data_IF_301025733452
#
_entry.id   IF_301025733452
#
_cell.length_a   1.000
_cell.length_b   1.000
_cell.length_c   1.000
_cell.angle_alpha   90.00
_cell.angle_beta   90.00
_cell.angle_gamma   90.00
#
_symmetry.space_group_name_H-M   'P 1'
#
loop_
_entity.id
_entity.type
_entity.pdbx_description
1 polymer ?
#
# COMPACT_ATOMS: atom_id res chain seq x y z
N UNK A 1 5.78 10.29 10.11
CA UNK A 1 6.45 10.36 11.63
C UNK A 1 7.43 9.73 10.72
N UNK A 2 8.45 9.14 12.08
CA UNK A 2 10.08 9.17 11.68
C UNK A 2 10.72 9.36 10.61
N UNK A 3 11.49 8.58 9.46
CA UNK A 3 12.20 9.15 8.73
C UNK A 3 11.30 9.59 7.46
N UNK A 4 10.25 9.62 7.50
CA UNK A 4 9.00 9.95 6.51
C UNK A 4 8.76 10.91 7.07
N UNK A 5 8.54 11.81 8.24
CA UNK A 5 8.23 12.79 9.00
C UNK A 5 8.61 14.30 8.64
N UNK A 6 8.32 15.18 9.45
CA UNK A 6 8.55 16.49 9.53
C UNK A 6 9.44 17.57 8.20
N UNK A 7 8.02 17.01 7.05
CA UNK A 7 7.87 17.61 6.22
C UNK A 7 8.93 17.44 4.71
N UNK A 8 9.03 15.85 4.90
CA UNK A 8 10.24 14.73 4.00
C UNK A 8 10.13 15.69 2.27
N UNK A 9 9.17 16.55 2.05
CA UNK A 9 9.18 17.25 0.59
C UNK A 9 10.07 18.45 0.54
N UNK A 10 9.77 19.26 1.73
CA UNK A 10 10.98 20.19 2.03
C UNK A 10 12.08 20.02 2.25
N UNK A 11 12.56 18.58 3.07
CA UNK A 11 13.74 18.17 3.09
C UNK A 11 14.32 17.31 1.99
N UNK A 12 13.77 16.79 0.87
CA UNK A 12 13.69 16.39 -0.24
C UNK A 12 14.62 17.48 -1.39
N UNK A 13 13.94 18.50 -1.29
CA UNK A 13 14.36 19.41 -2.12
C UNK A 13 15.56 20.32 -2.00
N UNK A 14 16.07 20.02 -0.30
CA UNK A 14 17.02 20.92 0.23
C UNK A 14 18.33 20.32 -0.03
N UNK A 15 17.95 19.22 0.15
CA UNK A 15 19.13 17.35 -0.14
C UNK A 15 19.54 17.58 -1.38
N UNK A 16 18.26 17.70 -2.47
CA UNK A 16 18.38 17.59 -4.08
C UNK A 16 19.32 18.84 -4.49
N UNK A 17 19.69 19.77 -3.93
CA UNK A 17 19.93 21.54 -3.64
C UNK A 17 19.18 22.14 -4.42
N UNK A 18 18.00 22.52 -4.71
CA UNK A 18 16.91 23.27 -5.02
C UNK A 18 16.94 24.79 -4.17
N UNK A 19 16.99 25.78 -4.68
CA UNK A 19 16.54 26.81 -4.31
C UNK A 19 15.93 26.60 -3.49
N UNK A 20 16.17 27.45 -1.97
CA UNK A 20 15.24 27.74 -0.48
C UNK A 20 14.25 28.17 -0.42
N UNK A 21 13.61 28.94 -1.59
CA UNK A 21 12.40 29.52 -2.16
C UNK A 21 11.20 28.40 -2.15
N UNK A 22 12.08 27.17 -2.32
CA UNK A 22 11.07 26.21 -2.85
C UNK A 22 10.44 25.27 -1.98
N UNK A 23 9.40 25.72 -1.67
CA UNK A 23 8.32 25.57 -0.09
C UNK A 23 8.08 23.63 -0.54
N UNK A 24 7.86 22.47 0.78
CA UNK A 24 7.41 21.63 0.67
C UNK A 24 6.09 21.81 1.57
N UNK A 25 5.46 20.80 0.96
CA UNK A 25 4.08 20.43 1.79
C UNK A 25 4.09 18.83 1.24
N UNK A 26 3.50 18.61 2.70
CA UNK A 26 3.20 16.99 3.28
C UNK A 26 1.91 16.53 3.81
N UNK A 27 1.53 15.65 3.09
CA UNK A 27 -0.46 15.22 2.46
C UNK A 27 0.04 13.68 3.29
N UNK A 28 -0.99 13.36 3.93
CA UNK A 28 -1.52 11.99 4.13
C UNK A 28 -2.87 11.68 3.80
N UNK A 29 -3.28 10.78 3.44
CA UNK A 29 -4.55 10.72 3.06
C UNK A 29 -4.32 8.90 2.95
N UNK A 30 -3.48 8.29 3.54
CA UNK A 30 -3.34 6.80 3.82
C UNK A 30 -3.05 6.45 1.93
N UNK A 31 -3.44 5.33 1.87
CA UNK A 31 -3.03 4.69 0.15
C UNK A 31 -3.21 5.16 -1.00
N UNK A 32 -4.39 6.72 -1.22
CA UNK A 32 -4.61 7.24 -1.74
C UNK A 32 -3.59 8.95 -1.30
N UNK A 33 -2.61 8.87 -0.58
CA UNK A 33 -1.86 10.22 -0.63
C UNK A 33 -1.34 10.55 -2.11
N UNK A 34 -0.35 9.52 -2.55
CA UNK A 34 0.25 9.59 -3.57
C UNK A 34 -1.22 10.54 -4.87
N UNK A 35 -2.02 9.64 -5.03
CA UNK A 35 -3.18 10.33 -6.13
C UNK A 35 -3.88 11.62 -5.33
N UNK A 36 -3.93 11.91 -3.99
CA UNK A 36 -3.78 13.41 -3.63
C UNK A 36 -3.18 14.37 -3.62
N UNK A 37 -1.87 13.71 -3.49
CA UNK A 37 -1.01 14.91 -4.30
C UNK A 37 -0.53 15.23 -5.43
N UNK A 38 -1.26 14.36 -6.59
CA UNK A 38 -1.32 14.67 -7.84
C UNK A 38 -2.36 15.49 -8.39
N UNK A 39 -3.58 15.31 -7.64
CA UNK A 39 -4.95 15.97 -7.70
C UNK A 39 -4.58 17.94 -7.14
N UNK A 40 -4.11 17.31 -5.69
CA UNK A 40 -3.68 19.44 -5.48
C UNK A 40 -2.29 20.19 -6.29
N UNK A 41 -1.37 19.08 -6.70
CA UNK A 41 -0.74 19.46 -7.62
C UNK A 41 -1.01 20.28 -8.63
N UNK A 42 -1.94 19.28 -9.77
CA UNK A 42 -2.94 20.17 -10.77
C UNK A 42 -3.78 20.72 -10.35
N UNK A 43 -4.58 21.20 -9.02
CA UNK A 43 -5.35 22.00 -9.23
C UNK A 43 -4.40 23.73 -8.81
N UNK A 44 -3.57 23.16 -7.88
CA UNK A 44 -2.24 24.87 -8.12
C UNK A 44 -2.09 25.30 -9.30
N UNK A 45 -1.19 24.19 -10.27
CA UNK A 45 -0.82 24.94 -11.20
C UNK A 45 -2.07 25.29 -12.05
N UNK A 46 -3.48 24.70 -12.71
CA UNK A 46 -4.90 25.29 -13.05
C UNK A 46 -5.21 26.51 -12.69
N UNK A 47 -5.51 26.61 -11.06
CA UNK A 47 -5.54 28.15 -10.69
C UNK A 47 -4.47 28.81 -10.67
N UNK A 48 -3.27 29.07 -11.29
CA UNK A 48 -2.46 29.82 -11.70
C UNK A 48 -1.99 30.21 -10.41
N UNK A 49 -2.10 29.32 -9.41
CA UNK A 49 -1.35 29.50 -8.18
C UNK A 49 0.26 29.33 -8.24
N UNK A 50 0.35 28.42 -8.73
CA UNK A 50 1.73 28.30 -9.18
C UNK A 50 1.73 27.54 -10.39
N UNK A 51 3.20 27.61 -11.00
CA UNK A 51 3.77 27.45 -12.14
C UNK A 51 4.06 25.98 -12.51
N UNK A 52 4.74 25.38 -11.47
CA UNK A 52 5.04 24.40 -11.29
C UNK A 52 4.96 23.39 -10.54
N UNK A 53 4.52 22.19 -9.92
CA UNK A 53 4.51 21.41 -8.92
C UNK A 53 4.97 20.20 -9.17
N UNK A 54 5.78 20.04 -8.12
CA UNK A 54 6.62 18.64 -8.02
C UNK A 54 5.68 17.45 -6.87
N UNK A 55 5.16 16.37 -7.59
CA UNK A 55 4.77 16.10 -7.02
C UNK A 55 5.22 14.28 -6.63
N UNK A 56 4.90 13.73 -5.43
CA UNK A 56 5.99 12.34 -4.96
C UNK A 56 4.96 11.48 -3.81
N UNK A 57 6.11 10.41 -3.33
CA UNK A 57 5.38 9.82 -2.14
C UNK A 57 6.63 9.15 -1.91
N UNK A 58 6.60 8.69 -0.52
CA UNK A 58 7.45 7.67 -0.13
C UNK A 58 7.02 7.14 1.29
N UNK A 59 7.45 5.90 1.72
CA UNK A 59 7.09 4.93 2.62
C UNK A 59 8.04 4.09 3.08
N UNK A 60 8.44 4.19 4.21
CA UNK A 60 10.11 3.72 4.56
C UNK A 60 9.40 2.65 5.54
N UNK A 61 8.69 1.45 4.70
CA UNK A 61 8.05 0.59 5.42
C UNK A 61 9.09 -0.15 6.65
N UNK A 62 10.58 -0.41 6.27
CA UNK A 62 11.85 -0.71 6.93
C UNK A 62 11.50 -0.22 8.23
N UNK A 63 11.73 0.71 8.38
CA UNK A 63 12.16 1.70 9.19
C UNK A 63 10.91 2.54 10.53
N UNK A 64 9.46 3.12 9.54
CA UNK A 64 8.35 3.13 10.17
C UNK A 64 7.50 2.13 9.96
N UNK A 65 7.18 1.31 11.61
CA UNK A 65 6.40 0.61 11.29
C UNK A 65 4.71 1.15 11.21
N UNK A 66 3.70 0.12 10.65
CA UNK A 66 2.68 0.26 9.93
C UNK A 66 1.58 0.58 10.97
N UNK A 67 1.23 1.76 11.37
CA UNK A 67 -0.02 2.13 12.23
C UNK A 67 1.34 2.81 13.34
N UNK A 68 2.25 3.20 13.54
CA UNK A 68 3.02 4.06 14.61
C UNK A 68 2.95 5.22 14.69
N UNK A 69 2.27 5.98 13.71
CA UNK A 69 1.37 6.91 14.01
C UNK A 69 -0.24 7.01 14.86
N UNK A 70 -0.77 5.74 15.14
CA UNK A 70 -1.90 5.67 16.07
C UNK A 70 -2.74 6.04 15.13
N UNK A 71 -4.14 6.17 16.03
CA UNK A 71 -5.13 7.18 15.17
C UNK A 71 -5.93 6.25 15.88
N UNK A 72 -7.33 6.90 16.67
CA UNK A 72 -8.38 6.47 17.27
C UNK A 72 -9.18 5.55 16.34
N UNK A 73 -9.12 5.20 15.12
CA UNK A 73 -9.80 4.27 14.31
C UNK A 73 -9.72 3.08 14.92
N UNK A 74 -8.24 2.37 15.26
CA UNK A 74 -7.74 1.54 15.84
C UNK A 74 -7.14 1.40 17.64
N UNK A 75 -7.61 2.25 18.05
CA UNK A 75 -7.01 2.27 19.29
C UNK A 75 -8.69 3.14 20.07
N UNK A 76 -9.30 3.52 19.18
CA UNK A 76 -10.54 3.70 20.62
C UNK A 76 -11.48 3.32 20.17
N UNK A 77 -12.23 2.62 21.20
CA UNK A 77 -13.12 1.51 20.85
C UNK A 77 -15.01 2.00 19.75
N UNK A 78 -14.94 3.35 20.28
CA UNK A 78 -15.72 4.63 20.22
C UNK A 78 -15.56 4.61 18.90
N UNK A 79 -14.82 5.13 18.92
CA UNK A 79 -14.41 5.32 17.17
C UNK A 79 -14.46 4.28 16.10
N UNK A 80 -13.72 3.45 16.67
CA UNK A 80 -13.62 2.15 16.01
C UNK A 80 -15.27 1.38 15.55
N UNK A 81 -15.68 1.43 15.82
CA UNK A 81 -17.18 1.29 16.64
C UNK A 81 -18.36 2.37 15.23
N UNK A 82 -17.92 3.50 15.44
CA UNK A 82 -18.68 4.56 14.83
C UNK A 82 -18.37 4.30 13.30
N UNK A 83 -16.94 4.36 12.75
CA UNK A 83 -16.47 4.20 11.54
C UNK A 83 -16.27 2.78 11.08
N UNK A 84 -17.13 1.93 11.29
CA UNK A 84 -16.77 0.48 11.06
C UNK A 84 -15.24 -0.18 10.77
N UNK A 85 -14.55 0.67 11.02
CA UNK A 85 -13.24 -0.16 10.85
C UNK A 85 -12.59 -1.13 10.96
N UNK A 86 -12.32 -1.38 9.53
CA UNK A 86 -11.44 -3.59 9.53
C UNK A 86 -10.40 -3.10 8.61
N UNK A 87 -9.72 -3.87 8.86
CA UNK A 87 -8.45 -4.32 8.17
C UNK A 87 -8.63 -4.61 6.66
N UNK A 88 -8.28 -3.93 5.72
CA UNK A 88 -8.34 -4.54 4.04
C UNK A 88 -8.29 -5.44 3.68
N UNK A 89 -7.84 -6.46 4.10
CA UNK A 89 -7.53 -8.02 4.41
C UNK A 89 -9.38 -8.55 4.74
N UNK A 90 -9.54 -8.16 5.62
CA UNK A 90 -11.42 -8.32 6.32
C UNK A 90 -12.51 -8.03 4.82
N UNK A 91 -12.07 -6.36 4.34
CA UNK A 91 -12.84 -6.50 3.13
C UNK A 91 -12.77 -6.80 2.21
N UNK A 92 -11.53 -7.56 1.67
CA UNK A 92 -11.30 -8.23 0.43
C UNK A 92 -11.67 -9.44 0.79
N UNK A 93 -11.53 -10.32 2.15
CA UNK A 93 -12.02 -11.33 2.26
C UNK A 93 -14.22 -11.57 2.57
N UNK A 94 -14.61 -10.85 2.59
CA UNK A 94 -15.88 -9.60 2.58
C UNK A 94 -16.29 -9.87 0.84
N UNK A 95 -15.50 -9.11 0.37
CA UNK A 95 -15.40 -8.91 -1.30
C UNK A 95 -15.84 -10.40 -1.71
N UNK A 96 -14.83 -11.01 -1.38
CA UNK A 96 -14.80 -12.47 -2.11
C UNK A 96 -15.91 -13.36 -1.72
N UNK A 97 -16.49 -13.27 -0.29
CA UNK A 97 -17.72 -13.59 -0.04
C UNK A 97 -19.04 -13.62 -0.94
N UNK A 98 -18.88 -12.25 -0.77
CA UNK A 98 -20.27 -11.81 -1.29
C UNK A 98 -20.41 -11.82 -3.10
N UNK A 99 -19.42 -12.11 -3.49
CA UNK A 99 -19.00 -12.29 -4.99
C UNK A 99 -19.21 -13.71 -5.17
N UNK A 100 -18.74 -14.51 -4.74
CA UNK A 100 -18.93 -16.00 -4.40
C UNK A 100 -16.95 -16.45 -5.37
N UNK A 101 -16.28 -15.30 -4.64
CA UNK A 101 -15.07 -16.12 -5.41
C UNK A 101 -14.21 -16.96 -4.41
N UNK A 102 -13.95 -17.99 -5.11
CA UNK A 102 -13.15 -18.81 -4.38
C UNK A 102 -11.71 -18.92 -4.28
N UNK A 103 -11.36 -19.94 -2.93
CA UNK A 103 -9.53 -19.30 -2.46
C UNK A 103 -8.64 -19.38 -3.61
N UNK A 104 -8.92 -20.40 -4.90
CA UNK A 104 -8.37 -21.27 -6.12
C UNK A 104 -8.87 -19.42 -6.84
N UNK A 105 -9.63 -18.96 -7.15
CA UNK A 105 -9.49 -17.85 -8.00
C UNK A 105 -8.74 -16.54 -7.87
N UNK A 106 -8.54 -16.14 -6.07
CA UNK A 106 -7.94 -15.11 -5.45
C UNK A 106 -6.50 -15.55 -5.99
N UNK A 107 -6.46 -17.12 -5.85
CA UNK A 107 -4.51 -17.07 -6.08
C UNK A 107 -4.67 -17.27 -7.48
N UNK A 108 -5.43 -17.77 -8.43
CA UNK A 108 -5.11 -17.48 -9.80
C UNK A 108 -4.76 -16.23 -10.22
N UNK A 109 -5.26 -14.87 -9.66
CA UNK A 109 -5.76 -14.20 -9.70
C UNK A 109 -4.40 -12.63 -9.55
N UNK A 110 -3.75 -13.77 -7.83
CA UNK A 110 -2.78 -13.03 -7.63
C UNK A 110 -1.61 -13.72 -8.57
N UNK A 111 -1.38 -14.92 -8.97
CA UNK A 111 -0.16 -15.27 -9.79
C UNK A 111 -0.41 -14.92 -10.71
N UNK A 112 -1.24 -14.52 -11.86
CA UNK A 112 -1.25 -13.73 -13.34
C UNK A 112 -0.69 -12.19 -12.63
N UNK A 113 -1.10 -11.39 -11.58
CA UNK A 113 -0.36 -10.38 -11.70
C UNK A 113 1.27 -10.55 -11.29
N UNK A 114 1.55 -11.43 -10.81
CA UNK A 114 3.16 -11.62 -10.40
C UNK A 114 3.86 -12.01 -11.40
N UNK A 115 3.47 -12.61 -12.88
CA UNK A 115 3.41 -12.92 -14.03
C UNK A 115 3.99 -11.66 -14.99
N UNK A 116 2.55 -10.98 -15.12
CA UNK A 116 2.51 -9.67 -15.81
C UNK A 116 3.61 -8.67 -15.59
N UNK A 117 3.96 -8.93 -13.71
CA UNK A 117 4.74 -7.80 -13.37
C UNK A 117 6.06 -8.19 -14.04
N UNK A 118 6.17 -9.40 -13.95
CA UNK A 118 7.97 -10.21 -14.24
C UNK A 118 7.74 -9.83 -15.61
N UNK A 119 6.90 -10.50 -16.50
CA UNK A 119 7.13 -10.25 -18.23
C UNK A 119 7.78 -8.82 -18.23
N UNK A 120 6.66 -7.53 -17.68
CA UNK A 120 6.90 -6.47 -17.56
C UNK A 120 8.51 -6.20 -17.47
N UNK A 121 8.83 -6.76 -16.79
CA UNK A 121 10.60 -6.34 -16.26
C UNK A 121 11.51 -6.81 -16.83
N UNK A 122 11.06 -8.18 -17.65
CA UNK A 122 12.17 -8.46 -18.55
C UNK A 122 11.98 -7.88 -19.94
N UNK A 123 10.89 -7.39 -20.16
CA UNK A 123 10.89 -6.95 -21.66
C UNK A 123 11.21 -5.31 -21.38
N UNK A 124 11.89 -4.96 -20.11
CA UNK A 124 12.21 -3.65 -20.03
C UNK A 124 11.14 -2.37 -19.84
N UNK A 125 9.96 -3.06 -19.58
CA UNK A 125 8.95 -1.74 -19.65
C UNK A 125 9.04 -0.89 -18.84
N UNK A 126 9.75 -0.80 -17.37
CA UNK A 126 10.27 0.25 -16.37
C UNK A 126 11.68 0.83 -16.47
N UNK A 127 12.09 0.43 -17.69
CA UNK A 127 13.35 1.18 -17.57
C UNK A 127 13.66 2.55 -17.65
N UNK A 128 12.86 2.95 -18.27
CA UNK A 128 12.82 4.77 -18.78
C UNK A 128 11.81 5.18 -17.20
N UNK A 129 11.69 4.95 -16.11
CA UNK A 129 10.97 5.16 -15.26
C UNK A 129 11.93 4.66 -14.01
N UNK A 130 12.50 3.97 -13.82
CA UNK A 130 13.22 3.05 -12.94
C UNK A 130 14.29 3.75 -12.69
N UNK A 131 14.59 4.33 -11.43
CA UNK A 131 15.84 4.96 -10.93
C UNK A 131 16.80 4.08 -9.75
N UNK A 132 17.63 4.04 -10.26
CA UNK A 132 18.43 3.22 -8.95
C UNK A 132 18.91 3.79 -8.12
N UNK A 133 18.63 3.46 -6.62
CA UNK A 133 19.45 3.79 -5.54
C UNK A 133 21.00 3.63 -5.23
N UNK A 134 21.56 4.52 -5.46
CA UNK A 134 22.70 4.83 -5.01
C UNK A 134 23.02 5.00 -3.26
N UNK A 135 24.41 4.67 -3.37
CA UNK A 135 25.49 5.35 -2.46
C UNK A 135 25.93 6.63 -2.71
N UNK A 136 26.79 7.30 -0.90
CA UNK A 136 27.29 8.66 -1.53
C UNK A 136 28.37 8.52 -2.70
N UNK A 137 28.91 7.24 -2.97
CA UNK A 137 29.91 7.12 -3.61
C UNK A 137 29.27 6.62 -4.71
N UNK A 138 28.60 6.43 -5.58
CA UNK A 138 27.70 6.14 -6.53
C UNK A 138 27.80 4.27 -6.97
N UNK A 139 27.61 3.95 -5.83
CA UNK A 139 27.46 2.41 -5.90
C UNK A 139 26.24 1.86 -5.78
N UNK A 140 26.06 0.87 -6.54
CA UNK A 140 24.29 1.03 -7.25
C UNK A 140 23.93 0.14 -5.54
N UNK A 141 22.96 0.19 -4.97
CA UNK A 141 22.69 -0.02 -3.99
C UNK A 141 21.20 -1.30 -4.38
N UNK A 142 20.59 -0.80 -5.04
CA UNK A 142 19.28 -1.34 -5.79
C UNK A 142 18.71 -0.65 -7.06
N UNK A 143 18.66 -1.31 -8.00
CA UNK A 143 17.95 -1.42 -9.49
C UNK A 143 17.28 -1.31 -10.04
N UNK A 144 16.25 -2.47 -8.96
CA UNK A 144 14.89 -3.28 -9.66
C UNK A 144 14.26 -3.50 -8.09
N UNK A 145 13.03 -3.86 -8.87
CA UNK A 145 11.98 -3.95 -8.04
C UNK A 145 11.84 -5.87 -7.08
N UNK A 146 12.00 -5.76 -5.64
CA UNK A 146 12.74 -6.56 -5.25
C UNK A 146 11.04 -7.62 -4.50
N UNK A 147 9.95 -6.69 -4.94
CA UNK A 147 8.66 -7.85 -4.47
C UNK A 147 8.08 -8.22 -5.72
N UNK A 148 8.37 -8.57 -7.16
CA UNK A 148 8.01 -9.47 -8.40
C UNK A 148 8.42 -10.80 -8.11
N UNK A 149 7.74 -11.43 -7.79
CA UNK A 149 8.08 -13.10 -7.30
C UNK A 149 7.30 -13.72 -9.05
N UNK A 150 8.18 -13.41 -9.68
CA UNK A 150 7.59 -14.16 -10.99
C UNK A 150 7.78 -15.74 -11.31
N UNK A 151 8.53 -16.58 -10.34
CA UNK A 151 8.53 -17.92 -10.04
C UNK A 151 7.33 -18.69 -8.97
N UNK A 152 6.15 -17.73 -9.04
CA UNK A 152 5.25 -17.78 -8.16
C UNK A 152 4.38 -19.15 -8.76
N UNK A 153 3.92 -20.74 -8.08
CA UNK A 153 3.02 -21.39 -8.57
C UNK A 153 1.32 -20.97 -7.72
N UNK A 154 0.44 -21.97 -8.57
CA UNK A 154 -0.75 -22.11 -7.57
C UNK A 154 -0.47 -23.07 -6.73
N UNK A 155 0.33 -23.74 -6.63
CA UNK A 155 0.37 -24.75 -5.44
C UNK A 155 1.07 -24.30 -3.96
N UNK A 156 2.36 -23.45 -4.66
CA UNK A 156 3.16 -22.71 -4.05
C UNK A 156 2.04 -21.94 -3.18
N UNK A 157 0.84 -20.96 -3.78
CA UNK A 157 0.08 -20.11 -3.15
C UNK A 157 -0.86 -20.82 -2.25
N UNK A 158 -1.07 -22.17 -2.57
CA UNK A 158 -2.34 -22.80 -2.10
C UNK A 158 -1.67 -23.66 -0.66
N UNK A 159 -1.04 -23.13 -0.43
CA UNK A 159 0.30 -23.84 0.60
C UNK A 159 -0.01 -22.79 1.58
N UNK A 160 -0.51 -21.45 1.18
CA UNK A 160 -0.25 -20.29 2.29
C UNK A 160 -1.21 -20.49 2.98
N UNK A 161 -1.04 -20.00 4.57
CA UNK A 161 -2.47 -19.82 4.84
C UNK A 161 -2.75 -18.43 5.26
N UNK A 162 -4.12 -18.63 5.51
CA UNK A 162 -5.33 -17.27 5.48
C UNK A 162 -4.33 -16.08 6.20
N UNK A 163 -4.04 -14.69 5.53
CA UNK A 163 -3.66 -13.59 6.30
C UNK A 163 -4.24 -13.12 7.48
N UNK A 164 -5.55 -12.95 7.36
CA UNK A 164 -6.70 -12.22 7.99
C UNK A 164 -7.46 -12.90 9.23
N UNK A 165 -7.06 -14.40 8.85
CA UNK A 165 -8.00 -15.16 9.72
C UNK A 165 -8.06 -14.66 11.44
N UNK A 166 -6.87 -14.64 11.61
CA UNK A 166 -6.71 -13.95 12.90
C UNK A 166 -6.79 -12.76 13.61
N UNK A 167 -6.67 -12.14 12.93
CA UNK A 167 -7.88 -10.40 12.94
C UNK A 167 -9.36 -10.34 12.66
N UNK A 168 -9.86 -11.55 11.78
CA UNK A 168 -10.89 -11.87 11.95
C UNK A 168 -11.74 -12.43 13.04
N UNK A 169 -10.88 -13.12 13.93
CA UNK A 169 -11.31 -13.94 14.92
C UNK A 169 -11.48 -12.65 16.27
N UNK A 170 -10.59 -11.65 16.04
CA UNK A 170 -10.32 -10.81 17.10
C UNK A 170 -11.54 -9.85 17.60
N UNK A 171 -12.55 -10.26 16.16
CA UNK A 171 -13.41 -9.12 16.16
C UNK A 171 -14.05 -8.57 14.83
N UNK A 172 -12.95 -8.36 13.77
CA UNK A 172 -12.76 -7.41 12.61
C UNK A 172 -14.00 -7.59 11.91
N UNK A 173 -14.50 -9.49 11.79
CA UNK A 173 -15.24 -9.92 11.52
C UNK A 173 -16.94 -9.87 11.70
N UNK A 174 -17.04 -9.08 13.01
CA UNK A 174 -18.50 -9.16 13.17
C UNK A 174 -18.54 -7.76 13.30
N UNK A 175 -17.10 -6.62 12.81
CA UNK A 175 -17.99 -5.22 12.65
C UNK A 175 -18.08 -5.12 11.13
N UNK A 176 -17.53 -5.79 10.01
CA UNK A 176 -17.83 -6.03 8.78
C UNK A 176 -19.41 -6.30 8.62
N UNK A 177 -19.59 -8.02 9.56
CA UNK A 177 -21.20 -8.37 9.61
C UNK A 177 -22.12 -7.51 10.10
N UNK A 178 -21.91 -6.55 10.60
CA UNK A 178 -22.90 -5.04 11.40
C UNK A 178 -23.37 -4.25 10.07
N UNK A 179 -22.57 -4.32 9.05
CA UNK A 179 -22.87 -3.74 8.05
C UNK A 179 -23.99 -4.50 7.17
N UNK A 180 -23.02 -5.70 7.01
CA UNK A 180 -23.05 -6.39 6.21
C UNK A 180 -24.26 -7.87 6.54
N UNK A 181 -25.08 -7.37 7.08
CA UNK A 181 -26.05 -8.19 8.08
C UNK A 181 -26.68 -9.20 7.30
N UNK A 182 -26.74 -9.02 5.72
CA UNK A 182 -27.18 -10.46 4.86
C UNK A 182 -26.05 -11.37 4.92
N UNK A 183 -24.80 -10.96 5.61
CA UNK A 183 -23.68 -12.04 5.31
C UNK A 183 -23.64 -13.11 6.88
N UNK A 184 -23.77 -14.50 6.82
CA UNK A 184 -24.00 -14.97 7.86
C UNK A 184 -21.69 -14.95 8.61
N UNK A 185 -21.57 -15.84 7.66
CA UNK A 185 -19.86 -15.77 7.82
C UNK A 185 -18.92 -15.35 6.63
N UNK A 186 -17.87 -14.25 6.61
CA UNK A 186 -16.93 -14.14 6.04
C UNK A 186 -15.67 -15.54 5.88
N UNK A 187 -15.94 -15.73 4.76
CA UNK A 187 -14.71 -16.54 4.02
C UNK A 187 -13.58 -16.23 3.84
N UNK A 188 -12.46 -17.08 4.47
CA UNK A 188 -11.20 -16.15 4.41
C UNK A 188 -10.28 -17.02 3.51
N UNK A 189 -9.91 -16.01 2.44
CA UNK A 189 -9.52 -16.53 1.16
C UNK A 189 -8.17 -15.62 1.21
N UNK A 190 -7.97 -14.46 1.77
CA UNK A 190 -6.97 -13.63 1.60
C UNK A 190 -4.75 -14.25 1.70
N UNK A 191 -4.44 -13.68 0.86
CA UNK A 191 -2.98 -14.73 1.36
C UNK A 191 -1.72 -13.80 1.22
N UNK A 192 -0.71 -14.10 1.86
CA UNK A 192 0.49 -12.90 1.59
C UNK A 192 0.34 -12.87 0.66
N UNK A 193 0.53 -13.37 -1.06
CA UNK A 193 0.78 -12.80 -2.30
C UNK A 193 -0.45 -12.49 -2.81
N UNK A 194 -1.51 -12.02 -2.10
CA UNK A 194 -2.88 -12.17 -2.75
C UNK A 194 -3.29 -10.35 -1.44
N UNK A 195 -2.54 -10.19 -0.36
CA UNK A 195 -2.72 -9.23 0.59
C UNK A 195 -2.37 -7.96 0.02
N UNK A 196 -2.71 -6.84 0.62
CA UNK A 196 -1.87 -5.62 0.29
C UNK A 196 -0.42 -5.46 0.78
N UNK A 197 0.64 -4.99 0.00
CA UNK A 197 1.59 -4.29 0.28
C UNK A 197 2.46 -4.48 1.98
N UNK A 198 1.37 -3.54 2.16
CA UNK A 198 1.33 -3.39 3.75
C UNK A 198 1.43 -4.71 5.04
N UNK A 199 0.95 -5.85 4.34
CA UNK A 199 0.70 -6.67 5.00
C UNK A 199 2.28 -7.71 4.78
N UNK A 200 2.90 -7.22 3.40
CA UNK A 200 4.13 -7.94 3.54
C UNK A 200 5.48 -7.75 3.80
N UNK A 201 5.56 -6.41 4.59
CA UNK A 201 6.60 -5.80 5.26
C UNK A 201 6.77 -6.01 6.72
N UNK A 202 6.60 -7.29 6.96
CA UNK A 202 7.46 -8.02 8.13
C UNK A 202 7.82 -9.57 7.91
N UNK A 203 9.40 -9.52 7.20
CA UNK A 203 10.09 -9.89 7.09
C UNK A 203 11.42 -9.15 7.44
#
# INVERSE_FOLDING_TARGET
>A
MGDQGADIAKTAALVADWDVSVAGLQINRFCASGLEAVNLGAMKVRSGFEDLVVVGGVESMSRVPMGSDGGAWVLDPQTNMHSHFTPQGIGADLIATLEGFTRQDVDAFALQSQQKAARARADGSFNKSLIAVQDQNGIVLLDHDEFIRGDSTLEGLGKLKPSFEMMGQMGFDATALRVYSHVERINTCTRPATAPASSMARR
#
